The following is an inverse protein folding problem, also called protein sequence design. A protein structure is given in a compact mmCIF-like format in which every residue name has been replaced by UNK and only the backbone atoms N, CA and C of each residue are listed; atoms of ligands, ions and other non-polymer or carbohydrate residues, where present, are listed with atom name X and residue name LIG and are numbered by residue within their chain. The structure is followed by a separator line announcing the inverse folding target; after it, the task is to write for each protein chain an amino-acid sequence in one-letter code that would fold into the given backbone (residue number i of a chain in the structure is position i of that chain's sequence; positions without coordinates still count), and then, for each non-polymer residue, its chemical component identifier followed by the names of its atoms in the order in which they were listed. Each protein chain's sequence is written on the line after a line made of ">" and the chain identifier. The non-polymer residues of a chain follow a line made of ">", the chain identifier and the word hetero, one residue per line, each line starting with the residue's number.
data_IF_946601038067
#
_entry.id   IF_946601038067
#
_cell.length_a   1.000
_cell.length_b   1.000
_cell.length_c   1.000
_cell.angle_alpha   90.00
_cell.angle_beta   90.00
_cell.angle_gamma   90.00
#
_symmetry.space_group_name_H-M   'P 1'
#
loop_
_entity.id
_entity.type
_entity.pdbx_description
1 polymer ?
#
# COMPACT_ATOMS: atom_id res chain seq x y z
N UNK A 1 0.89 -6.71 -32.58
CA UNK A 1 1.00 -7.57 -31.76
C UNK A 1 -0.32 -8.43 -31.87
N UNK A 2 -0.09 -10.05 -31.43
CA UNK A 2 -0.71 -11.14 -31.43
C UNK A 2 -1.84 -10.77 -30.74
N UNK A 3 -3.29 -11.74 -30.63
CA UNK A 3 -4.22 -11.38 -29.72
C UNK A 3 -3.66 -12.37 -28.54
N UNK A 4 -3.18 -13.58 -28.66
CA UNK A 4 -2.96 -14.01 -27.01
C UNK A 4 -1.75 -12.96 -27.00
N UNK A 5 -0.75 -12.20 -27.30
CA UNK A 5 -0.50 -11.30 -26.17
C UNK A 5 -1.38 -9.99 -25.91
N UNK A 6 -1.88 -9.66 -26.90
CA UNK A 6 -3.09 -8.38 -26.33
C UNK A 6 -4.21 -9.38 -24.93
N UNK A 7 -4.40 -10.39 -24.96
CA UNK A 7 -4.84 -10.99 -23.53
C UNK A 7 -4.51 -11.56 -22.46
N UNK A 8 -3.10 -12.31 -22.99
CA UNK A 8 -2.25 -11.86 -21.52
C UNK A 8 -1.68 -10.63 -20.87
N UNK A 9 -2.06 -9.36 -21.74
CA UNK A 9 -1.56 -8.29 -21.25
C UNK A 9 -2.96 -7.68 -20.52
N UNK A 10 -4.23 -8.44 -20.89
CA UNK A 10 -5.36 -8.10 -20.38
C UNK A 10 -5.82 -8.84 -19.26
N UNK A 11 -5.04 -10.10 -19.33
CA UNK A 11 -4.99 -10.85 -18.19
C UNK A 11 -4.16 -10.55 -16.81
N UNK A 12 -2.89 -9.99 -17.14
CA UNK A 12 -2.10 -9.13 -16.14
C UNK A 12 -2.72 -8.25 -15.30
N UNK A 13 -3.32 -6.90 -16.35
CA UNK A 13 -4.17 -6.29 -15.92
C UNK A 13 -5.54 -6.53 -15.25
N UNK A 14 -6.36 -7.62 -15.18
CA UNK A 14 -7.58 -7.92 -14.79
C UNK A 14 -6.97 -8.38 -13.32
N UNK A 15 -5.89 -8.30 -12.99
CA UNK A 15 -5.97 -8.87 -11.51
C UNK A 15 -5.90 -7.09 -10.50
N UNK A 16 -6.89 -7.44 -9.97
CA UNK A 16 -7.70 -6.14 -9.26
C UNK A 16 -7.22 -6.14 -7.67
N UNK A 17 -6.56 -5.29 -7.33
CA UNK A 17 -6.07 -5.52 -5.77
C UNK A 17 -7.26 -4.76 -4.97
N UNK A 18 -7.08 -4.87 -4.05
CA UNK A 18 -7.73 -3.76 -2.78
C UNK A 18 -7.26 -3.22 -2.15
N UNK A 19 -7.09 -1.78 -2.00
CA UNK A 19 -6.00 -1.20 -1.67
C UNK A 19 -6.64 -0.27 -1.12
N UNK A 20 -6.22 0.12 0.28
CA UNK A 20 -6.08 1.52 1.07
C UNK A 20 -4.47 2.55 1.01
N UNK A 21 -5.05 3.37 0.52
CA UNK A 21 -3.94 4.43 1.03
C UNK A 21 -4.22 5.76 1.86
N UNK A 22 -3.59 5.72 2.66
CA UNK A 22 -3.29 6.29 3.93
C UNK A 22 -2.34 7.42 3.95
N UNK A 23 -2.50 8.82 3.90
CA UNK A 23 -1.97 9.87 4.17
C UNK A 23 -2.34 11.46 4.18
N UNK A 24 -1.91 11.90 4.95
CA UNK A 24 -2.53 13.06 5.74
C UNK A 24 -2.80 14.08 5.11
N UNK A 25 -2.24 13.90 3.60
CA UNK A 25 -2.07 15.21 2.46
C UNK A 25 -3.05 14.86 1.61
N UNK A 26 -4.22 15.54 1.41
CA UNK A 26 -5.52 15.12 0.16
C UNK A 26 -4.65 14.84 -0.73
N UNK A 27 -3.59 15.97 -1.22
CA UNK A 27 -3.17 15.78 -2.93
C UNK A 27 -2.71 14.46 -2.77
N UNK A 28 -1.39 14.13 -2.12
CA UNK A 28 -1.32 12.73 -2.03
C UNK A 28 -1.88 11.55 -2.24
N UNK A 29 -3.28 11.57 -1.45
CA UNK A 29 -4.06 10.46 -1.65
C UNK A 29 -4.66 10.60 -2.87
N UNK A 30 -5.01 12.11 -3.40
CA UNK A 30 -5.86 12.11 -4.35
C UNK A 30 -4.84 11.24 -6.18
N UNK A 31 -3.92 11.63 -5.85
CA UNK A 31 -2.33 11.29 -6.95
C UNK A 31 -2.64 9.63 -6.67
N UNK A 32 -2.58 8.96 -6.20
CA UNK A 32 -2.33 7.75 -5.41
C UNK A 32 -3.64 6.97 -6.31
N UNK A 33 -4.58 7.51 -5.85
CA UNK A 33 -5.84 6.71 -5.98
C UNK A 33 -6.33 7.22 -7.45
N UNK A 34 -6.10 8.09 -8.03
CA UNK A 34 -5.82 7.83 -9.45
C UNK A 34 -4.79 7.25 -10.21
N UNK A 35 -3.53 7.29 -10.05
CA UNK A 35 -2.85 6.36 -10.35
C UNK A 35 -3.22 4.73 -9.86
N UNK A 36 -3.67 4.12 -8.92
CA UNK A 36 -4.30 3.13 -8.46
C UNK A 36 -5.20 2.32 -8.90
N UNK A 37 -6.53 3.61 -9.64
CA UNK A 37 -7.49 3.21 -10.10
C UNK A 37 -7.42 3.01 -11.37
N UNK A 38 -6.10 3.73 -12.41
CA UNK A 38 -5.92 3.50 -13.52
C UNK A 38 -5.43 2.22 -14.21
N UNK A 39 -4.58 1.70 -12.91
CA UNK A 39 -4.18 0.19 -13.47
C UNK A 39 -4.92 -0.87 -12.75
N UNK A 40 -6.23 -0.74 -12.40
CA UNK A 40 -7.46 -1.36 -12.28
C UNK A 40 -7.75 -2.27 -11.21
N UNK A 41 -6.93 -1.24 -10.03
CA UNK A 41 -7.65 -1.52 -8.98
C UNK A 41 -8.93 -0.75 -8.02
N UNK A 42 -8.97 -1.50 -6.83
CA UNK A 42 -10.23 -0.64 -5.90
C UNK A 42 -9.32 -0.28 -4.98
N UNK A 43 -9.72 1.13 -4.49
CA UNK A 43 -8.48 1.83 -3.35
C UNK A 43 -9.55 3.00 -3.03
N UNK A 44 -9.52 2.55 -1.55
CA UNK A 44 -9.95 3.67 -0.62
C UNK A 44 -8.66 3.82 0.11
N UNK A 45 -9.33 5.30 0.63
CA UNK A 45 -8.43 5.94 1.09
C UNK A 45 -8.71 6.55 2.82
N UNK A 46 -7.89 6.90 3.64
CA UNK A 46 -7.64 7.16 4.96
C UNK A 46 -6.89 8.53 5.23
N UNK A 47 -7.31 8.72 5.99
CA UNK A 47 -6.38 10.47 6.39
C UNK A 47 -5.25 10.41 7.62
N UNK A 48 -5.63 9.18 8.22
CA UNK A 48 -4.37 9.03 9.69
C UNK A 48 -4.29 7.95 9.98
N UNK A 49 -3.89 7.53 11.08
CA UNK A 49 -3.53 6.32 11.16
C UNK A 49 -4.93 5.62 11.94
N UNK A 50 -5.20 6.24 12.63
CA UNK A 50 -6.57 5.20 13.02
C UNK A 50 -7.87 5.55 12.34
N UNK A 51 -7.93 6.15 11.03
CA UNK A 51 -8.77 5.97 9.89
C UNK A 51 -8.39 4.60 9.38
N UNK A 52 -6.98 4.34 9.19
CA UNK A 52 -6.63 3.62 8.47
C UNK A 52 -6.70 2.06 9.34
N UNK A 53 -6.66 2.04 11.13
CA UNK A 53 -6.68 0.85 11.65
C UNK A 53 -8.40 0.56 11.49
N UNK A 54 -9.20 1.59 11.54
CA UNK A 54 -10.33 0.93 11.60
C UNK A 54 -10.70 0.62 10.17
N UNK A 55 -10.54 0.87 9.03
CA UNK A 55 -10.62 0.73 7.54
C UNK A 55 -10.08 -0.97 7.63
N UNK A 56 -9.00 -1.08 8.12
CA UNK A 56 -8.16 -2.41 7.95
C UNK A 56 -9.22 -4.05 9.14
N UNK A 57 -9.66 -3.26 9.94
CA UNK A 57 -10.82 -3.94 10.92
C UNK A 57 -11.80 -4.24 10.03
N UNK A 58 -12.97 -3.58 9.12
CA UNK A 58 -13.87 -3.36 8.55
C UNK A 58 -13.66 -4.02 7.34
N UNK A 59 -12.70 -4.33 6.74
CA UNK A 59 -12.56 -4.85 5.01
C UNK A 59 -10.93 -5.69 5.16
N UNK A 60 -11.46 -6.29 3.98
CA UNK A 60 -9.50 -6.73 3.90
C UNK A 60 -9.23 -6.08 2.59
N UNK A 61 -8.00 -5.99 2.63
CA UNK A 61 -7.14 -5.52 1.69
C UNK A 61 -5.83 -6.54 1.53
N UNK A 62 -5.59 -5.56 0.40
CA UNK A 62 -4.19 -6.74 -0.53
C UNK A 62 -3.29 -6.02 -0.13
N UNK A 63 -3.37 -4.65 0.26
CA UNK A 63 -2.15 -3.86 0.05
C UNK A 63 -2.44 -2.54 1.10
N UNK A 64 -1.82 -2.12 1.84
CA UNK A 64 -1.78 -0.77 2.44
C UNK A 64 -0.73 0.47 2.51
N UNK A 65 -0.66 0.99 1.66
CA UNK A 65 0.30 2.46 1.21
C UNK A 65 0.20 3.13 2.73
N UNK A 66 1.10 3.50 3.34
CA UNK A 66 1.02 4.25 4.87
C UNK A 66 2.03 4.94 4.82
N UNK A 67 1.93 6.32 5.05
CA UNK A 67 2.40 7.44 4.99
C UNK A 67 3.04 7.31 6.51
N UNK A 68 4.22 7.62 6.89
CA UNK A 68 4.81 7.52 8.06
C UNK A 68 4.83 8.95 8.96
N UNK A 69 4.94 10.12 8.30
CA UNK A 69 4.55 11.52 8.85
C UNK A 69 2.91 11.69 8.77
N UNK A 70 2.50 11.26 10.15
CA UNK A 70 0.76 11.85 10.18
C UNK A 70 0.53 12.39 11.49
N UNK A 71 -0.36 13.30 11.56
CA UNK A 71 -0.73 13.69 13.21
C UNK A 71 -1.33 12.78 14.18
N UNK A 72 -1.04 12.95 15.47
CA UNK A 72 -1.90 11.67 16.19
C UNK A 72 -1.12 10.79 16.39
N UNK A 73 -1.39 9.59 15.15
CA UNK A 73 -0.49 8.28 15.04
C UNK A 73 0.04 8.11 14.08
N UNK A 74 1.24 8.29 13.81
CA UNK A 74 1.67 7.96 12.61
C UNK A 74 2.16 6.18 11.96
N UNK A 75 2.63 5.98 10.95
CA UNK A 75 2.23 5.14 10.26
C UNK A 75 2.91 3.98 10.98
N UNK A 76 4.31 3.93 11.57
CA UNK A 76 4.62 3.28 12.26
C UNK A 76 3.98 2.29 13.16
N UNK A 77 3.30 3.67 14.15
CA UNK A 77 2.42 3.10 15.38
C UNK A 77 1.31 2.26 14.87
N UNK A 78 0.85 3.06 13.56
CA UNK A 78 -0.70 2.70 13.18
C UNK A 78 -0.13 1.01 12.84
N UNK A 79 0.52 0.88 11.77
CA UNK A 79 0.90 -0.75 11.57
C UNK A 79 1.23 -1.61 13.05
N UNK A 80 1.83 -0.96 13.96
CA UNK A 80 2.14 -2.24 15.07
C UNK A 80 0.64 -2.36 15.95
N UNK A 81 -0.28 -1.22 15.36
CA UNK A 81 -1.53 -1.82 16.10
C UNK A 81 -2.48 -2.61 15.07
N UNK A 82 -2.12 -2.37 13.81
CA UNK A 82 -2.66 -3.44 12.86
C UNK A 82 -2.31 -4.59 13.10
N UNK A 83 -0.94 -5.31 13.08
CA UNK A 83 -0.40 -6.27 13.34
C UNK A 83 -1.17 -6.91 14.52
N UNK A 84 -1.10 -6.11 15.73
CA UNK A 84 -1.47 -6.50 16.95
C UNK A 84 -2.76 -7.02 16.84
N UNK A 85 -3.96 -6.75 15.75
CA UNK A 85 -5.20 -6.90 15.98
C UNK A 85 -5.23 -8.31 14.83
N UNK A 86 -4.58 -8.46 13.69
CA UNK A 86 -4.56 -9.41 13.27
C UNK A 86 -4.37 -10.79 13.87
N UNK A 87 -4.82 -11.53 13.10
CA UNK A 87 -4.33 -12.80 13.78
C UNK A 87 -3.18 -13.84 12.84
N UNK A 88 -3.16 -14.82 13.53
CA UNK A 88 -1.84 -15.87 12.62
C UNK A 88 -1.83 -16.13 11.14
N UNK A 89 -3.37 -16.05 11.05
CA UNK A 89 -3.81 -16.42 9.21
C UNK A 89 -3.99 -15.23 8.12
N UNK A 90 -3.79 -13.92 9.21
CA UNK A 90 -4.27 -12.82 8.44
C UNK A 90 -2.94 -12.16 8.56
N UNK A 91 -2.34 -11.66 7.34
CA UNK A 91 -1.09 -10.63 7.23
C UNK A 91 -1.38 -9.51 6.06
N UNK A 92 -1.96 -8.06 6.23
CA UNK A 92 -1.87 -7.54 5.27
C UNK A 92 -0.42 -7.00 4.73
N UNK A 93 -0.54 -6.61 3.32
CA UNK A 93 1.11 -6.03 2.94
C UNK A 93 0.94 -4.50 3.31
N UNK A 94 1.99 -4.32 3.90
CA UNK A 94 2.02 -2.49 4.59
C UNK A 94 3.27 -1.73 3.91
N UNK A 95 3.08 -1.08 2.96
CA UNK A 95 4.32 -0.14 2.22
C UNK A 95 3.96 0.93 2.86
N UNK A 96 5.35 1.30 3.50
CA UNK A 96 5.39 2.63 3.97
C UNK A 96 5.98 3.61 3.11
N UNK A 97 5.27 5.01 3.13
CA UNK A 97 5.64 5.93 1.74
C UNK A 97 6.40 7.23 2.79
N UNK A 98 7.32 7.23 2.60
CA UNK A 98 8.57 8.11 3.31
C UNK A 98 9.17 9.07 2.67
N UNK A 99 9.30 10.49 2.83
CA UNK A 99 10.05 11.30 2.51
C UNK A 99 11.55 10.84 2.54
N UNK A 100 11.90 10.15 3.56
CA UNK A 100 13.40 10.03 3.82
C UNK A 100 14.03 8.97 3.00
N UNK A 101 15.52 8.67 2.71
CA UNK A 101 16.05 7.23 2.23
C UNK A 101 16.98 7.30 3.00
N UNK A 102 17.02 6.52 4.38
CA UNK A 102 17.70 6.03 5.26
C UNK A 102 17.83 4.43 4.93
N UNK A 103 19.68 4.16 5.14
CA UNK A 103 19.45 2.62 5.71
C UNK A 103 18.70 1.96 6.62
N UNK A 104 18.90 3.40 7.63
CA UNK A 104 18.59 2.97 9.41
C UNK A 104 17.15 2.87 9.44
N UNK A 105 16.41 3.37 8.70
CA UNK A 105 14.72 3.45 8.46
C UNK A 105 14.20 2.45 8.51
N UNK A 106 15.13 1.41 7.22
CA UNK A 106 14.40 0.31 7.01
C UNK A 106 13.96 -0.76 8.18
N UNK A 107 15.10 -0.97 9.05
CA UNK A 107 15.06 -2.00 10.42
C UNK A 107 14.08 -1.81 11.31
N UNK A 108 13.67 -0.29 11.60
CA UNK A 108 12.57 0.32 12.40
C UNK A 108 11.09 0.26 11.40
N UNK A 109 11.84 0.26 10.34
CA UNK A 109 10.11 0.20 9.52
C UNK A 109 9.71 -1.61 9.99
N UNK A 110 10.55 -2.46 9.47
CA UNK A 110 10.11 -4.04 9.81
C UNK A 110 9.67 -4.23 11.18
N UNK A 111 10.60 -3.41 12.42
CA UNK A 111 9.88 -3.83 13.61
C UNK A 111 9.06 -3.13 13.54
N UNK A 112 8.43 -1.82 13.14
CA UNK A 112 6.78 -1.75 13.28
C UNK A 112 6.21 -2.54 12.49
N UNK A 113 6.85 -3.68 11.97
CA UNK A 113 5.79 -4.80 11.44
C UNK A 113 5.35 -3.96 9.63
N UNK A 114 5.85 -3.21 8.74
CA UNK A 114 5.94 -3.34 7.81
C UNK A 114 6.30 -3.91 6.89
N UNK A 115 6.48 -3.83 5.55
CA UNK A 115 6.85 -5.19 4.87
C UNK A 115 7.85 -4.34 3.51
N UNK A 116 7.14 -3.26 3.02
CA UNK A 116 8.52 -2.88 2.48
C UNK A 116 7.98 -1.19 2.55
N UNK A 117 8.89 -0.44 2.07
CA UNK A 117 8.58 1.12 1.45
C UNK A 117 8.71 1.57 0.23
N UNK A 118 8.68 3.01 -0.09
CA UNK A 118 8.93 3.49 -1.17
C UNK A 118 9.12 5.10 -0.62
N UNK A 119 9.98 5.69 -1.81
CA UNK A 119 10.33 6.90 -0.65
C UNK A 119 9.70 8.05 -1.67
N UNK A 120 8.89 9.22 -1.68
CA UNK A 120 8.42 10.30 -2.08
C UNK A 120 9.41 11.37 -2.31
N UNK A 121 9.31 12.37 -3.70
CA UNK A 121 8.19 11.52 -4.78
C UNK A 121 8.55 10.21 -5.02
N UNK A 122 7.03 9.62 -5.69
CA UNK A 122 7.10 8.04 -6.56
C UNK A 122 6.71 8.13 -7.45
N UNK A 123 7.09 7.79 -8.74
CA UNK A 123 6.52 7.69 -10.04
C UNK A 123 5.60 5.97 -10.45
N UNK A 124 4.43 6.52 -11.39
CA UNK A 124 3.93 5.38 -11.42
C UNK A 124 4.91 3.79 -11.44
N UNK A 125 5.55 3.85 -11.97
CA UNK A 125 7.07 2.88 -12.32
C UNK A 125 7.26 2.24 -11.29
N UNK A 126 7.84 3.25 -9.98
CA UNK A 126 7.92 2.29 -8.66
C UNK A 126 6.78 2.01 -8.11
N UNK A 127 5.12 2.36 -8.29
CA UNK A 127 4.09 1.72 -8.18
C UNK A 127 3.64 0.33 -8.47
N UNK A 128 3.98 0.63 -10.09
CA UNK A 128 3.48 -0.63 -10.54
C UNK A 128 4.77 -1.82 -10.63
N UNK A 129 5.69 -1.68 -10.49
CA UNK A 129 6.93 -2.62 -9.88
C UNK A 129 6.88 -3.08 -8.28
N UNK A 130 6.14 -2.10 -7.39
CA UNK A 130 5.63 -3.02 -6.11
C UNK A 130 4.73 -3.70 -6.39
N UNK A 131 3.26 -3.31 -6.99
CA UNK A 131 1.87 -3.87 -6.97
C UNK A 131 2.70 -5.11 -8.01
N UNK A 132 3.16 -5.43 -8.65
CA UNK A 132 4.00 -6.72 -9.54
C UNK A 132 4.31 -7.76 -7.98
N UNK A 133 5.60 -7.31 -7.08
CA UNK A 133 5.73 -7.92 -6.13
C UNK A 133 4.70 -8.84 -5.47
N UNK A 134 4.25 -7.84 -4.78
CA UNK A 134 3.06 -7.82 -3.60
C UNK A 134 1.64 -8.75 -3.76
N UNK A 135 1.23 -8.98 -5.09
CA UNK A 135 0.16 -9.10 -5.71
C UNK A 135 0.29 -10.94 -4.95
N UNK A 136 -0.75 -11.17 -4.60
CA UNK A 136 -1.07 -13.01 -3.93
C UNK A 136 -1.00 -13.72 -4.93
N UNK A 137 -1.45 -13.46 -6.44
CA UNK A 137 -1.17 -13.70 -7.63
C UNK A 137 0.53 -14.45 -8.04
N UNK A 138 1.69 -13.87 -7.84
CA UNK A 138 3.32 -14.20 -8.19
C UNK A 138 3.36 -14.65 -6.80
N UNK A 139 2.88 -14.79 -5.82
CA UNK A 139 3.69 -15.96 -4.41
C UNK A 139 2.88 -17.20 -4.29
#
# INVERSE_FOLDING_TARGET
>A
MTLELEQELKAEKSLSLRILVVDDDELSRRLMRVILTHEGHRVDVAANGLEALEAVKNNKFDIVFMDLHMPDMDGMESSRKIRAWEDGDSHTFIVALTASYLPEIGEALFEAGMDNYISKPFDVTQVQRLLKYSSPATH
#
